data_IF_719044110631
#
_entry.id   IF_719044110631
#
_cell.length_a   1.000
_cell.length_b   1.000
_cell.length_c   1.000
_cell.angle_alpha   90.00
_cell.angle_beta   90.00
_cell.angle_gamma   90.00
#
_symmetry.space_group_name_H-M   'P 1'
#
loop_
_entity.id
_entity.type
_entity.pdbx_description
1 polymer ?
#
# COMPACT_ATOMS: atom_id res chain seq x y z
N UNK A 1 -54.88 10.14 37.88
CA UNK A 1 -54.58 10.88 37.53
C UNK A 1 -53.36 11.21 37.69
N UNK A 2 -52.27 10.28 36.71
CA UNK A 2 -50.67 10.21 36.37
C UNK A 2 -50.69 11.32 34.95
N UNK A 3 -49.73 11.93 35.21
CA UNK A 3 -48.99 12.98 33.74
C UNK A 3 -48.16 12.33 33.29
N UNK A 4 -48.40 12.00 32.31
CA UNK A 4 -47.43 11.17 31.28
C UNK A 4 -46.65 11.42 31.30
N UNK A 5 -44.66 10.80 31.66
CA UNK A 5 -43.47 11.43 30.50
C UNK A 5 -43.12 11.61 29.51
N UNK A 6 -42.84 12.56 29.07
CA UNK A 6 -41.66 12.34 28.34
C UNK A 6 -42.12 12.70 26.34
N UNK A 7 -42.35 13.68 26.20
CA UNK A 7 -42.20 13.88 24.51
C UNK A 7 -40.92 14.47 24.60
N UNK A 8 -39.76 13.71 24.45
CA UNK A 8 -38.33 14.40 24.19
C UNK A 8 -37.98 14.05 22.47
N UNK A 9 -37.90 15.77 22.17
CA UNK A 9 -37.59 15.16 20.58
C UNK A 9 -36.43 14.66 20.10
N UNK A 10 -36.70 13.84 19.48
CA UNK A 10 -34.90 13.15 18.94
C UNK A 10 -34.71 14.10 18.06
N UNK A 11 -33.27 14.47 19.40
CA UNK A 11 -32.17 15.39 18.49
C UNK A 11 -31.63 14.57 16.84
N UNK A 12 -31.85 15.25 15.88
CA UNK A 12 -30.99 14.27 14.86
C UNK A 12 -29.81 14.37 15.06
N UNK A 13 -29.04 13.04 14.80
CA UNK A 13 -27.89 12.61 14.57
C UNK A 13 -26.97 13.64 14.35
N UNK A 14 -26.17 14.50 15.32
CA UNK A 14 -24.71 14.68 15.16
C UNK A 14 -24.01 13.57 14.37
N UNK A 15 -23.66 13.93 13.36
CA UNK A 15 -22.99 15.29 12.60
C UNK A 15 -22.66 14.78 10.89
N UNK A 16 -23.28 15.94 10.18
CA UNK A 16 -22.27 15.91 9.07
C UNK A 16 -21.02 16.23 9.69
N UNK A 17 -20.27 14.84 9.28
CA UNK A 17 -18.82 14.76 9.30
C UNK A 17 -18.40 15.79 7.89
N UNK A 18 -17.58 17.12 8.67
CA UNK A 18 -17.05 17.95 7.67
C UNK A 18 -15.92 17.27 6.58
N UNK A 19 -16.80 17.03 5.56
CA UNK A 19 -15.68 16.48 4.07
C UNK A 19 -14.64 17.74 4.14
N UNK A 20 -13.26 17.05 3.95
CA UNK A 20 -12.23 18.08 3.53
C UNK A 20 -12.47 18.67 2.37
N UNK A 21 -12.47 20.03 2.60
CA UNK A 21 -12.84 20.58 1.33
C UNK A 21 -11.18 20.98 0.90
N UNK A 22 -11.03 20.09 -0.12
CA UNK A 22 -9.62 20.03 -0.97
C UNK A 22 -9.71 21.32 -2.04
N UNK A 23 -10.50 22.23 -2.47
CA UNK A 23 -10.44 23.29 -3.17
C UNK A 23 -9.72 24.11 -2.24
N UNK A 24 -10.37 24.42 -0.96
CA UNK A 24 -9.52 25.43 0.34
C UNK A 24 -8.21 24.58 0.39
N UNK A 25 -7.96 23.51 0.54
CA UNK A 25 -6.30 22.87 0.63
C UNK A 25 -5.65 23.49 -0.48
N UNK A 26 -6.31 23.44 -1.66
CA UNK A 26 -5.23 23.76 -2.37
C UNK A 26 -4.85 25.14 -2.94
N UNK A 27 -6.08 25.67 -2.28
CA UNK A 27 -6.19 27.54 -2.38
C UNK A 27 -4.70 27.99 -1.05
N UNK A 28 -4.40 27.15 -0.06
CA UNK A 28 -3.63 27.59 1.03
C UNK A 28 -2.12 27.18 0.55
N UNK A 29 -1.94 26.42 -0.78
CA UNK A 29 -0.29 26.39 -1.32
C UNK A 29 -0.17 28.00 -1.97
N UNK A 30 1.05 28.18 -1.83
CA UNK A 30 1.71 29.39 -2.57
C UNK A 30 3.05 29.49 -3.68
N UNK A 31 3.15 29.79 -4.15
CA UNK A 31 4.65 30.25 -5.55
C UNK A 31 6.07 29.81 -4.04
N UNK A 32 6.47 29.55 -4.30
CA UNK A 32 7.91 29.26 -3.36
C UNK A 32 8.85 30.46 -4.38
N UNK A 33 9.66 31.06 -3.51
CA UNK A 33 10.41 32.15 -3.90
C UNK A 33 11.84 31.51 -3.93
N UNK A 34 12.15 30.58 -2.80
CA UNK A 34 13.41 29.44 -3.03
C UNK A 34 12.85 28.09 -2.43
N UNK A 35 13.52 26.91 -2.69
CA UNK A 35 13.40 25.68 -2.25
C UNK A 35 13.34 25.89 -0.37
N UNK A 36 13.00 24.83 -0.18
CA UNK A 36 13.60 24.38 1.37
C UNK A 36 14.96 23.99 1.29
N UNK A 37 15.41 24.67 2.64
CA UNK A 37 16.94 24.60 2.74
C UNK A 37 17.44 22.98 3.24
N UNK A 38 16.53 22.15 3.03
CA UNK A 38 16.44 20.98 3.70
C UNK A 38 16.76 19.83 2.54
N UNK A 39 16.91 20.58 1.37
CA UNK A 39 17.12 20.26 0.01
C UNK A 39 18.48 20.30 -0.70
N UNK A 40 19.08 19.51 -0.47
CA UNK A 40 20.32 19.33 -0.74
C UNK A 40 20.48 19.13 -2.70
N UNK A 41 20.01 20.10 -3.31
CA UNK A 41 19.84 20.25 -4.82
C UNK A 41 21.07 20.93 -5.79
N UNK A 42 21.92 20.86 -6.26
CA UNK A 42 22.63 21.66 -7.01
C UNK A 42 21.84 23.11 -7.38
N UNK A 43 22.15 24.10 -7.76
CA UNK A 43 21.27 25.38 -8.07
C UNK A 43 20.69 25.52 -9.51
N UNK A 44 21.15 24.86 -10.32
CA UNK A 44 20.24 24.21 -11.44
C UNK A 44 19.29 23.41 -11.53
N UNK A 45 19.56 22.78 -10.32
CA UNK A 45 18.26 21.47 -10.27
C UNK A 45 17.72 22.00 -9.49
N UNK A 46 17.77 23.46 -8.46
CA UNK A 46 16.98 24.20 -7.89
C UNK A 46 15.87 24.88 -7.72
N UNK A 47 16.64 25.91 -9.32
CA UNK A 47 15.77 26.63 -10.21
C UNK A 47 14.68 25.72 -10.77
N UNK A 48 15.16 24.81 -11.40
CA UNK A 48 14.33 23.56 -12.17
C UNK A 48 13.27 23.34 -11.61
N UNK A 49 13.67 23.25 -10.02
CA UNK A 49 12.48 22.11 -9.14
C UNK A 49 11.62 23.39 -9.16
N UNK A 50 11.93 24.47 -8.42
CA UNK A 50 10.87 25.73 -8.25
C UNK A 50 10.67 25.98 -9.17
N UNK A 51 10.93 26.26 -10.89
CA UNK A 51 9.67 26.40 -11.79
C UNK A 51 9.00 25.51 -12.00
N UNK A 52 9.03 24.33 -12.04
CA UNK A 52 8.32 23.18 -12.17
C UNK A 52 7.41 23.05 -11.60
N UNK A 53 7.30 23.23 -10.33
CA UNK A 53 6.74 23.61 -8.78
C UNK A 53 5.74 24.65 -8.99
N UNK A 54 6.12 25.72 -9.29
CA UNK A 54 5.29 26.83 -9.61
C UNK A 54 4.26 26.80 -10.88
N UNK A 55 5.12 26.38 -11.52
CA UNK A 55 4.18 26.54 -13.01
C UNK A 55 3.01 25.16 -12.67
N UNK A 56 2.90 24.31 -12.29
CA UNK A 56 2.27 23.05 -11.54
C UNK A 56 0.94 23.48 -10.95
N UNK A 57 1.30 24.25 -9.96
CA UNK A 57 0.51 25.36 -8.53
C UNK A 57 -0.13 25.97 -9.58
N UNK A 58 0.15 27.12 -10.49
CA UNK A 58 -0.52 27.85 -11.71
C UNK A 58 -1.56 27.48 -12.36
N UNK A 59 -0.97 25.74 -12.77
CA UNK A 59 -1.98 24.83 -13.04
C UNK A 59 -3.10 24.29 -13.12
N UNK A 60 -2.62 23.87 -11.67
CA UNK A 60 -3.36 23.02 -10.41
C UNK A 60 -4.78 24.16 -10.52
N UNK A 61 -4.37 25.74 -10.10
CA UNK A 61 -5.53 26.60 -10.04
C UNK A 61 -6.16 26.50 -11.36
N UNK A 62 -5.71 27.08 -12.37
CA UNK A 62 -6.62 27.42 -13.43
C UNK A 62 -7.57 26.64 -14.33
N UNK A 63 -7.55 25.00 -13.43
CA UNK A 63 -8.36 24.18 -13.82
C UNK A 63 -7.38 22.81 -15.03
N UNK A 64 -6.14 23.36 -15.19
CA UNK A 64 -5.35 22.35 -16.03
C UNK A 64 -4.55 21.34 -14.73
N UNK A 65 -5.54 20.34 -14.16
CA UNK A 65 -4.56 19.68 -12.74
C UNK A 65 -4.39 18.34 -13.55
N UNK A 66 -4.43 17.89 -14.49
CA UNK A 66 -3.87 16.85 -15.24
C UNK A 66 -2.58 16.91 -15.44
N UNK A 67 -1.67 18.48 -16.12
CA UNK A 67 -0.77 18.62 -16.54
C UNK A 67 0.15 19.10 -15.34
N UNK A 68 -0.30 19.28 -14.55
CA UNK A 68 0.28 19.99 -12.86
C UNK A 68 0.28 18.63 -12.38
N UNK A 69 -0.28 17.61 -12.44
CA UNK A 69 -0.07 16.20 -11.67
C UNK A 69 1.26 15.51 -12.60
N UNK A 70 0.34 15.32 -13.65
CA UNK A 70 2.16 14.75 -14.74
C UNK A 70 3.49 15.06 -14.34
N UNK A 71 3.67 16.76 -14.27
CA UNK A 71 4.95 17.50 -13.75
C UNK A 71 5.29 16.93 -12.20
N UNK A 72 4.35 17.01 -11.43
CA UNK A 72 4.50 16.77 -10.11
C UNK A 72 4.47 15.05 -9.78
N UNK A 73 4.14 14.36 -10.89
CA UNK A 73 4.81 13.32 -10.48
C UNK A 73 6.39 12.79 -11.06
N UNK A 74 6.36 13.33 -11.80
CA UNK A 74 8.28 13.25 -11.92
C UNK A 74 9.12 13.92 -11.19
N UNK A 75 8.60 15.28 -10.52
CA UNK A 75 9.15 15.96 -9.31
C UNK A 75 8.81 15.21 -7.90
N UNK A 76 8.48 14.58 -7.59
CA UNK A 76 7.86 13.81 -6.64
C UNK A 76 9.13 12.48 -6.14
N UNK A 77 8.84 11.50 -7.80
CA UNK A 77 9.78 10.59 -7.90
C UNK A 77 11.22 10.89 -7.92
N UNK A 78 11.57 11.85 -8.03
CA UNK A 78 13.09 12.44 -8.45
C UNK A 78 13.41 13.07 -6.88
N UNK A 79 12.46 13.30 -6.23
CA UNK A 79 12.90 14.34 -5.43
C UNK A 79 11.71 14.02 -3.86
N UNK A 80 11.48 13.01 -3.24
CA UNK A 80 10.96 12.64 -2.44
C UNK A 80 10.69 13.61 -1.57
N UNK A 81 11.63 14.12 -0.89
CA UNK A 81 11.95 15.06 0.22
C UNK A 81 11.52 16.39 -0.34
N UNK A 82 11.02 16.79 -1.03
CA UNK A 82 10.66 18.04 -2.10
C UNK A 82 8.96 18.11 -1.18
N UNK A 83 8.78 18.20 -0.23
CA UNK A 83 7.55 18.35 0.49
C UNK A 83 6.53 19.14 0.05
N UNK A 84 6.54 20.31 -0.44
CA UNK A 84 5.78 21.48 -0.56
C UNK A 84 5.03 20.50 -2.38
N UNK A 85 5.75 19.78 -3.33
CA UNK A 85 5.90 19.43 -3.97
C UNK A 85 4.69 18.20 -4.17
N UNK A 86 5.38 17.22 -2.81
CA UNK A 86 5.13 16.12 -3.14
C UNK A 86 3.68 16.22 -2.10
N UNK A 87 3.16 16.83 -1.19
CA UNK A 87 2.06 17.03 -0.86
C UNK A 87 1.09 17.82 -1.88
N UNK A 88 1.37 18.68 -2.87
CA UNK A 88 0.57 19.33 -3.64
C UNK A 88 0.58 18.00 -4.65
N UNK A 89 0.98 17.31 -5.28
CA UNK A 89 0.66 16.28 -5.96
C UNK A 89 -0.34 15.31 -5.25
N UNK A 90 -0.03 15.69 -3.76
CA UNK A 90 -1.35 14.73 -2.77
C UNK A 90 -2.49 14.81 -2.99
N UNK A 91 -2.74 16.27 -2.69
CA UNK A 91 -4.07 17.15 -3.06
C UNK A 91 -4.73 16.91 -4.29
N UNK A 92 -3.57 16.82 -5.76
CA UNK A 92 -4.31 17.04 -6.70
C UNK A 92 -4.94 15.69 -6.88
N UNK A 93 -4.31 14.61 -6.42
CA UNK A 93 -5.20 13.17 -6.75
C UNK A 93 -6.33 12.74 -5.56
N UNK A 94 -6.23 13.53 -4.60
CA UNK A 94 -7.80 13.21 -3.34
C UNK A 94 -9.04 14.13 -4.21
N UNK A 95 -8.56 15.06 -5.09
CA UNK A 95 -9.49 15.96 -5.75
C UNK A 95 -9.94 15.17 -7.15
N UNK A 96 -8.72 14.47 -7.50
CA UNK A 96 -9.66 13.64 -8.72
C UNK A 96 -10.39 12.30 -7.87
N UNK A 97 -10.67 12.55 -6.97
CA UNK A 97 -11.04 11.08 -6.14
C UNK A 97 -10.27 9.62 -5.73
N UNK A 98 -8.51 10.13 -6.37
CA UNK A 98 -7.87 9.03 -6.33
C UNK A 98 -7.61 8.70 -4.72
N UNK A 99 -8.28 8.85 -3.84
CA UNK A 99 -7.66 8.79 -2.65
C UNK A 99 -6.88 7.94 -1.87
N UNK A 100 -6.91 6.21 -2.73
CA UNK A 100 -5.78 5.07 -2.42
C UNK A 100 -4.75 5.73 -2.37
N UNK A 101 -4.11 6.46 -3.42
CA UNK A 101 -3.12 7.23 -4.41
C UNK A 101 -2.62 8.55 -3.28
N UNK A 102 -3.89 9.41 -2.66
CA UNK A 102 -3.84 9.99 -2.12
C UNK A 102 -2.54 10.02 -0.94
N UNK A 103 -3.75 8.93 -0.37
CA UNK A 103 -3.14 8.64 1.29
C UNK A 103 -1.83 7.63 1.12
N UNK A 104 -1.05 7.22 0.16
CA UNK A 104 -0.52 6.50 -0.17
C UNK A 104 1.01 7.77 -0.67
N UNK A 105 0.81 8.79 -1.31
CA UNK A 105 1.43 9.78 -1.49
C UNK A 105 2.00 10.77 -0.12
N UNK A 106 0.88 11.03 0.61
CA UNK A 106 0.93 11.56 2.00
C UNK A 106 1.53 11.42 2.98
N UNK A 107 2.13 9.54 2.75
CA UNK A 107 2.58 8.79 3.46
C UNK A 107 3.95 8.60 3.23
N UNK A 108 4.17 9.20 2.33
CA UNK A 108 5.38 9.29 1.52
C UNK A 108 6.52 10.27 2.14
N UNK A 109 5.38 11.55 1.83
CA UNK A 109 5.89 12.78 2.30
C UNK A 109 6.13 13.35 4.11
N UNK A 110 5.17 12.28 4.70
CA UNK A 110 5.79 12.21 6.25
C UNK A 110 6.92 11.83 6.68
N UNK A 111 7.12 10.33 5.88
CA UNK A 111 8.67 9.51 5.94
C UNK A 111 9.28 10.11 5.50
N UNK A 112 9.42 10.70 4.07
CA UNK A 112 10.90 11.62 3.50
C UNK A 112 10.83 12.96 4.42
N UNK A 113 9.80 13.89 4.77
CA UNK A 113 10.36 14.64 5.67
C UNK A 113 9.34 15.22 6.92
N UNK A 114 10.02 14.38 7.74
CA UNK A 114 8.69 13.80 9.08
C UNK A 114 8.65 14.96 9.81
N UNK A 115 9.97 16.04 9.98
CA UNK A 115 9.76 17.60 10.44
C UNK A 115 9.66 19.02 9.73
N UNK A 116 8.84 18.60 8.71
CA UNK A 116 8.26 19.54 7.68
C UNK A 116 7.60 20.22 8.40
N UNK A 117 7.21 22.07 8.10
CA UNK A 117 6.47 22.61 8.48
C UNK A 117 4.75 22.26 7.90
N UNK A 118 4.67 21.66 6.74
CA UNK A 118 3.70 20.77 6.46
C UNK A 118 3.30 19.58 6.85
N UNK A 119 3.80 19.27 7.94
CA UNK A 119 3.95 17.19 8.61
C UNK A 119 2.08 17.52 8.95
N UNK A 120 1.24 18.59 9.72
CA UNK A 120 0.23 18.94 10.61
C UNK A 120 -0.74 18.48 9.55
N UNK A 121 -0.17 19.11 8.19
CA UNK A 121 -1.57 19.62 7.64
C UNK A 121 -1.34 18.07 6.91
N UNK A 122 -0.42 17.50 6.23
CA UNK A 122 -0.20 16.19 5.76
C UNK A 122 -0.75 15.23 6.01
N UNK A 123 -0.76 15.13 6.97
CA UNK A 123 -0.98 14.18 7.94
C UNK A 123 -3.19 14.28 8.40
N UNK A 124 -3.06 15.44 8.61
CA UNK A 124 -4.96 15.88 8.21
C UNK A 124 -5.49 15.50 6.85
N UNK A 125 -4.68 15.68 5.63
CA UNK A 125 -4.85 15.04 4.67
C UNK A 125 -5.15 13.67 4.16
N UNK A 126 -4.34 13.12 4.79
CA UNK A 126 -3.57 11.77 4.97
C UNK A 126 -4.90 10.98 5.55
N UNK A 127 -5.21 11.40 6.22
CA UNK A 127 -6.64 10.80 7.25
C UNK A 127 -7.73 11.00 6.52
N UNK A 128 -8.00 12.38 5.64
CA UNK A 128 -9.51 12.86 5.35
C UNK A 128 -9.37 11.74 4.25
N UNK A 129 -8.26 11.74 3.28
CA UNK A 129 -8.29 10.34 1.61
C UNK A 129 -8.32 9.12 2.30
N UNK A 130 -8.04 8.65 3.25
CA UNK A 130 -8.19 7.17 3.70
C UNK A 130 -9.57 7.28 4.31
N UNK A 131 -10.22 8.07 4.91
CA UNK A 131 -11.46 8.11 5.34
C UNK A 131 -12.71 8.15 4.41
N UNK A 132 -12.34 8.93 2.55
CA UNK A 132 -12.96 8.91 1.80
C UNK A 132 -12.76 7.42 1.34
N UNK A 133 -11.58 7.11 1.41
CA UNK A 133 -11.07 5.58 0.47
C UNK A 133 -12.10 4.50 0.92
N UNK A 134 -12.87 4.80 2.61
CA UNK A 134 -13.19 3.48 3.23
C UNK A 134 -14.81 4.16 2.66
N UNK A 135 -14.94 5.14 2.54
CA UNK A 135 -16.14 5.17 2.44
C UNK A 135 -16.69 4.53 0.92
N UNK A 136 -15.91 4.98 -0.39
CA UNK A 136 -16.07 5.06 -1.31
C UNK A 136 -16.41 2.84 -1.19
N UNK A 137 -14.99 2.90 -0.79
CA UNK A 137 -15.22 0.98 -0.75
C UNK A 137 -16.56 0.36 0.28
N UNK A 138 -16.98 1.19 1.55
CA UNK A 138 -18.11 0.95 1.85
C UNK A 138 -19.81 0.99 0.95
N UNK A 139 -19.84 2.12 0.16
CA UNK A 139 -20.29 2.15 -1.07
C UNK A 139 -20.21 1.39 -2.07
N UNK A 140 -19.57 1.13 -2.36
CA UNK A 140 -19.12 0.14 -3.86
C UNK A 140 -19.95 -1.39 -3.38
N UNK A 141 -18.79 -1.69 -1.85
CA UNK A 141 -19.66 -2.76 -1.11
C UNK A 141 -21.15 -3.37 -1.15
N UNK A 142 -21.55 -2.06 -0.50
CA UNK A 142 -23.06 -2.08 -0.66
C UNK A 142 -23.80 -2.16 -1.65
N UNK A 143 -23.23 -1.42 -3.13
CA UNK A 143 -24.08 -1.62 -4.41
C UNK A 143 -23.75 -2.84 -4.58
N UNK A 144 -22.95 -3.39 -4.33
CA UNK A 144 -22.47 -5.33 -5.12
C UNK A 144 -23.42 -6.01 -3.88
N UNK A 145 -23.49 -5.97 -2.97
CA UNK A 145 -24.31 -6.46 -2.26
C UNK A 145 -25.96 -6.41 -2.53
N UNK A 146 -26.51 -5.68 -2.74
CA UNK A 146 -27.74 -5.39 -3.65
C UNK A 146 -27.64 -5.95 -4.76
N UNK A 147 -27.00 -5.50 -6.08
CA UNK A 147 -26.80 -5.65 -7.08
C UNK A 147 -26.83 -7.70 -7.03
N UNK A 148 -26.20 -8.22 -6.08
CA UNK A 148 -26.22 -9.69 -5.72
C UNK A 148 -27.66 -9.95 -5.33
N UNK A 149 -28.53 -9.26 -4.78
CA UNK A 149 -29.99 -9.61 -4.37
C UNK A 149 -30.69 -9.43 -5.48
N UNK A 150 -30.87 -8.65 -5.96
CA UNK A 150 -31.55 -8.00 -7.30
C UNK A 150 -31.17 -9.04 -8.62
N UNK A 151 -30.03 -9.47 -8.84
CA UNK A 151 -29.35 -10.11 -9.90
C UNK A 151 -30.46 -11.69 -10.00
N UNK A 152 -31.17 -12.47 -8.94
CA UNK A 152 -31.36 -13.44 -9.47
C UNK A 152 -33.18 -13.17 -10.06
N UNK A 153 -33.36 -11.87 -8.97
CA UNK A 153 -34.68 -11.00 -9.19
C UNK A 153 -34.64 -10.67 -10.49
N UNK A 154 -33.96 -10.18 -11.66
CA UNK A 154 -33.85 -9.62 -12.73
C UNK A 154 -33.95 -10.82 -13.62
N UNK A 155 -32.76 -12.14 -13.59
CA UNK A 155 -33.20 -13.20 -14.20
C UNK A 155 -34.45 -13.49 -14.14
N UNK A 156 -35.04 -14.02 -13.23
CA UNK A 156 -36.29 -14.66 -13.46
C UNK A 156 -37.24 -13.76 -14.34
N UNK A 157 -37.55 -12.36 -14.00
CA UNK A 157 -38.11 -11.63 -15.11
C UNK A 157 -37.66 -11.53 -16.19
N UNK A 158 -36.09 -12.12 -16.16
CA UNK A 158 -36.20 -12.23 -17.75
C UNK A 158 -36.47 -13.62 -18.37
N UNK A 159 -36.77 -14.36 -17.82
CA UNK A 159 -37.00 -15.67 -17.84
C UNK A 159 -38.64 -15.97 -18.50
N UNK A 160 -39.53 -14.47 -17.72
CA UNK A 160 -40.52 -14.78 -18.06
C UNK A 160 -41.10 -13.98 -18.73
N UNK A 161 -39.84 -12.81 -19.66
CA UNK A 161 -40.15 -12.08 -20.49
C UNK A 161 -40.82 -10.67 -20.03
N UNK A 162 -41.16 -10.17 -18.43
CA UNK A 162 -41.61 -9.50 -17.84
C UNK A 162 -40.11 -8.29 -17.81
N UNK A 163 -39.00 -8.75 -18.19
CA UNK A 163 -37.99 -7.75 -18.06
C UNK A 163 -38.57 -6.18 -18.28
N UNK A 164 -38.19 -5.26 -17.97
CA UNK A 164 -38.61 -4.17 -19.00
C UNK A 164 -37.00 -3.26 -18.72
N UNK A 165 -37.04 -2.40 -19.73
CA UNK A 165 -35.90 -1.47 -19.86
C UNK A 165 -35.97 -0.34 -19.49
N UNK A 166 -34.86 -0.02 -18.52
CA UNK A 166 -35.48 1.08 -17.68
C UNK A 166 -34.92 2.55 -19.21
N UNK A 167 -35.79 3.89 -18.42
CA UNK A 167 -36.46 5.14 -19.43
C UNK A 167 -35.19 5.03 -19.70
N UNK A 168 -35.26 5.71 -20.55
CA UNK A 168 -33.54 6.33 -21.34
C UNK A 168 -33.44 8.18 -20.51
N UNK A 169 -32.07 7.96 -20.03
CA UNK A 169 -31.80 9.33 -19.63
C UNK A 169 -32.70 10.98 -19.35
N UNK A 170 -33.49 11.33 -20.55
CA UNK A 170 -34.24 12.31 -20.92
C UNK A 170 -35.93 12.10 -20.32
N UNK A 171 -35.73 10.89 -20.12
CA UNK A 171 -37.40 10.46 -18.70
C UNK A 171 -38.59 10.29 -19.99
N UNK A 172 -38.37 10.83 -20.97
CA UNK A 172 -39.66 10.66 -21.79
C UNK A 172 -40.22 9.21 -22.55
N UNK A 173 -39.40 8.19 -22.07
CA UNK A 173 -39.52 7.28 -23.44
C UNK A 173 -40.65 6.44 -22.44
N UNK A 174 -41.55 5.43 -23.33
CA UNK A 174 -42.58 4.95 -22.87
C UNK A 174 -41.69 3.57 -22.21
N UNK A 175 -42.42 3.38 -21.00
CA UNK A 175 -41.78 1.67 -20.30
C UNK A 175 -42.36 0.86 -21.37
N UNK A 176 -40.68 0.16 -22.26
CA UNK A 176 -40.56 -0.86 -23.67
C UNK A 176 -40.02 -1.87 -22.67
N UNK A 177 -40.46 -2.81 -23.08
CA UNK A 177 -40.16 -4.28 -22.25
C UNK A 177 -38.31 -4.76 -23.35
N UNK A 178 -37.64 -5.44 -22.11
CA UNK A 178 -36.47 -5.87 -22.51
C UNK A 178 -36.33 -6.83 -23.52
N UNK A 179 -35.52 -6.25 -25.29
CA UNK A 179 -35.32 -6.95 -25.88
C UNK A 179 -34.90 -8.30 -25.93
N UNK A 180 -35.35 -9.42 -26.19
CA UNK A 180 -34.34 -10.58 -25.95
C UNK A 180 -32.74 -11.12 -26.08
N UNK A 181 -32.26 -9.62 -26.68
CA UNK A 181 -30.90 -9.76 -26.10
C UNK A 181 -30.71 -9.50 -24.85
N UNK A 182 -30.92 -8.27 -24.43
CA UNK A 182 -30.83 -7.60 -22.94
C UNK A 182 -31.14 -8.67 -22.05
N UNK A 183 -32.17 -9.94 -22.08
CA UNK A 183 -32.62 -10.52 -21.36
C UNK A 183 -31.87 -11.62 -21.57
N UNK A 184 -30.86 -12.33 -22.67
CA UNK A 184 -30.19 -13.26 -22.46
C UNK A 184 -28.90 -12.90 -21.91
N UNK A 185 -28.41 -11.62 -21.64
CA UNK A 185 -27.35 -11.30 -21.05
C UNK A 185 -27.95 -11.00 -19.52
N UNK A 186 -28.70 -10.72 -19.34
CA UNK A 186 -29.13 -10.64 -17.47
C UNK A 186 -29.06 -12.59 -16.98
N UNK A 187 -29.34 -13.08 -18.09
CA UNK A 187 -29.25 -14.81 -17.77
C UNK A 187 -27.77 -15.25 -17.70
N UNK A 188 -26.93 -14.49 -18.93
CA UNK A 188 -25.30 -14.89 -18.67
C UNK A 188 -24.51 -14.08 -17.06
N UNK A 189 -25.43 -12.92 -16.53
CA UNK A 189 -25.29 -12.85 -15.66
C UNK A 189 -25.08 -13.46 -14.26
N UNK A 190 -26.26 -14.26 -14.45
CA UNK A 190 -27.15 -14.79 -12.79
C UNK A 190 -25.82 -15.80 -13.33
N UNK A 191 -25.58 -16.64 -14.36
CA UNK A 191 -24.89 -18.12 -13.99
C UNK A 191 -23.04 -17.40 -14.12
N UNK A 192 -22.65 -16.55 -14.68
CA UNK A 192 -21.30 -16.09 -14.00
C UNK A 192 -21.34 -15.53 -12.67
N UNK A 193 -22.35 -15.16 -11.78
CA UNK A 193 -22.55 -15.26 -10.37
C UNK A 193 -22.97 -15.90 -9.58
N UNK A 194 -23.16 -17.74 -10.08
CA UNK A 194 -23.79 -18.68 -9.76
C UNK A 194 -22.40 -19.13 -8.25
N UNK A 195 -23.15 -19.43 -7.04
CA UNK A 195 -21.67 -19.87 -6.01
C UNK A 195 -20.87 -20.84 -6.25
N UNK A 196 -21.56 -21.85 -7.77
CA UNK A 196 -20.55 -23.40 -8.21
C UNK A 196 -19.86 -22.37 -9.26
N UNK A 197 -19.54 -21.77 -9.99
CA UNK A 197 -18.78 -21.36 -10.56
C UNK A 197 -18.03 -20.20 -9.75
N UNK A 198 -18.22 -19.48 -8.87
CA UNK A 198 -17.04 -19.20 -7.92
C UNK A 198 -16.59 -19.78 -7.20
N UNK A 199 -16.99 -21.36 -6.91
CA UNK A 199 -16.68 -22.41 -6.18
C UNK A 199 -15.56 -22.72 -6.84
N UNK A 200 -15.87 -23.41 -7.98
CA UNK A 200 -14.75 -24.03 -8.59
C UNK A 200 -13.70 -23.00 -8.94
N UNK A 201 -13.85 -21.69 -9.50
CA UNK A 201 -12.25 -20.93 -9.67
C UNK A 201 -11.38 -20.43 -8.45
N UNK A 202 -12.11 -20.40 -7.18
CA UNK A 202 -11.74 -20.38 -6.26
C UNK A 202 -10.98 -21.45 -5.18
N UNK A 203 -11.58 -22.72 -5.27
CA UNK A 203 -10.79 -23.79 -4.99
C UNK A 203 -8.89 -24.24 -5.83
N UNK A 204 -9.43 -24.01 -7.51
CA UNK A 204 -8.29 -24.15 -8.25
C UNK A 204 -7.35 -23.06 -7.58
N UNK A 205 -7.63 -21.76 -7.53
CA UNK A 205 -6.70 -20.94 -6.88
C UNK A 205 -5.76 -21.15 -6.02
N UNK A 206 -6.81 -21.52 -4.86
CA UNK A 206 -5.93 -22.05 -3.57
C UNK A 206 -4.84 -23.25 -3.89
N UNK A 207 -5.21 -24.16 -4.90
CA UNK A 207 -4.07 -24.92 -4.64
C UNK A 207 -2.90 -24.92 -5.60
N UNK A 208 -3.00 -24.06 -6.65
CA UNK A 208 -2.03 -23.48 -7.03
C UNK A 208 -1.04 -22.72 -6.44
N UNK A 209 -1.80 -21.50 -5.85
CA UNK A 209 -1.66 -20.83 -4.79
C UNK A 209 -0.06 -21.59 -3.90
N UNK A 210 -1.30 -22.63 -3.24
CA UNK A 210 -0.36 -23.62 -2.14
C UNK A 210 0.65 -24.24 -2.76
N UNK A 211 0.77 -24.59 -3.98
CA UNK A 211 2.32 -25.14 -4.62
C UNK A 211 3.16 -24.06 -4.74
N UNK A 212 2.55 -23.23 -5.27
CA UNK A 212 3.88 -21.79 -5.56
C UNK A 212 4.62 -21.14 -4.08
N UNK A 213 3.58 -21.26 -2.94
CA UNK A 213 4.31 -21.00 -2.36
C UNK A 213 5.21 -22.25 -1.45
N UNK A 214 5.01 -23.39 -1.95
CA UNK A 214 5.77 -24.48 -1.73
C UNK A 214 7.41 -24.73 -2.13
N UNK A 215 6.60 -24.46 -3.15
CA UNK A 215 7.97 -24.17 -4.10
C UNK A 215 9.11 -23.26 -4.01
N UNK A 216 8.39 -22.06 -3.51
CA UNK A 216 9.33 -20.63 -2.81
C UNK A 216 9.44 -21.28 -1.89
N UNK A 217 8.85 -21.71 -1.08
CA UNK A 217 9.83 -22.12 0.19
C UNK A 217 10.90 -22.99 0.54
N UNK A 218 10.77 -24.41 0.06
CA UNK A 218 11.96 -25.02 -0.95
C UNK A 218 13.16 -24.41 -1.25
N UNK A 219 12.53 -23.43 -2.36
CA UNK A 219 13.61 -22.58 -3.12
C UNK A 219 14.72 -21.70 -1.91
N UNK A 220 13.59 -21.40 -0.84
CA UNK A 220 14.54 -20.56 -0.25
C UNK A 220 15.37 -21.28 0.91
N UNK A 221 14.89 -22.47 1.65
CA UNK A 221 15.56 -23.37 2.45
C UNK A 221 16.83 -24.04 1.33
N UNK A 222 17.02 -24.28 0.08
CA UNK A 222 18.26 -24.59 -0.69
C UNK A 222 19.07 -23.49 -1.02
N UNK A 223 18.36 -22.15 -0.98
CA UNK A 223 19.52 -20.93 -0.80
C UNK A 223 20.16 -20.63 0.51
N UNK A 224 19.54 -20.99 1.37
CA UNK A 224 20.05 -20.65 2.80
C UNK A 224 20.84 -21.91 3.38
N UNK A 225 20.68 -23.45 3.06
CA UNK A 225 21.74 -24.73 3.17
C UNK A 225 22.71 -24.05 2.40
N UNK A 226 22.47 -23.85 0.79
CA UNK A 226 23.81 -24.10 0.05
C UNK A 226 24.82 -22.89 0.45
N UNK A 227 24.03 -21.17 0.67
CA UNK A 227 24.69 -20.42 0.83
C UNK A 227 25.16 -19.83 2.18
N UNK A 228 24.77 -20.67 3.53
CA UNK A 228 24.90 -20.07 4.77
C UNK A 228 25.74 -21.25 5.05
N UNK A 229 24.75 -22.47 5.11
CA UNK A 229 25.36 -23.87 6.26
C UNK A 229 26.40 -24.10 5.31
N UNK A 230 26.56 -24.54 4.44
CA UNK A 230 27.91 -25.11 3.63
C UNK A 230 29.18 -24.27 3.47
N UNK A 231 29.06 -23.18 3.86
CA UNK A 231 30.21 -22.55 3.64
C UNK A 231 30.40 -22.19 4.88
N UNK A 232 29.77 -22.53 5.85
CA UNK A 232 30.02 -22.01 7.31
C UNK A 232 30.50 -23.60 8.21
N UNK A 233 30.08 -24.88 7.38
CA UNK A 233 30.95 -25.74 8.03
C UNK A 233 32.42 -25.98 7.32
N UNK A 234 32.27 -25.39 5.98
CA UNK A 234 34.11 -25.64 5.30
C UNK A 234 34.83 -24.68 6.20
N UNK A 235 34.48 -23.45 6.29
CA UNK A 235 34.91 -22.40 7.13
C UNK A 235 35.55 -22.73 7.95
N UNK A 236 34.62 -23.76 9.07
CA UNK A 236 34.86 -24.31 10.57
C UNK A 236 35.61 -25.35 10.53
N UNK A 237 35.69 -26.05 9.20
CA UNK A 237 36.59 -27.23 9.05
C UNK A 237 38.16 -26.53 8.77
N UNK A 238 38.55 -25.76 8.06
CA UNK A 238 39.50 -24.74 7.88
C UNK A 238 40.00 -24.23 8.90
N UNK A 239 39.32 -23.95 10.01
CA UNK A 239 39.42 -22.99 11.45
C UNK A 239 39.99 -23.93 12.26
N UNK A 240 39.89 -25.48 12.28
CA UNK A 240 39.77 -26.37 13.48
C UNK A 240 41.16 -26.97 12.79
N UNK A 241 41.09 -27.38 11.33
CA UNK A 241 43.12 -27.34 10.47
C UNK A 241 44.10 -26.87 11.29
N UNK A 242 43.47 -25.47 10.83
CA UNK A 242 44.39 -24.13 11.26
C UNK A 242 45.09 -24.07 12.77
N UNK A 243 43.92 -24.61 13.73
CA UNK A 243 44.19 -24.55 15.30
C UNK A 243 45.12 -25.65 15.66
N UNK A 244 44.60 -27.39 15.07
CA UNK A 244 45.13 -28.16 15.31
C UNK A 244 47.14 -28.29 14.79
N UNK A 245 46.74 -27.46 13.61
CA UNK A 245 48.37 -27.31 13.10
C UNK A 245 49.09 -26.49 14.15
N UNK A 246 48.61 -25.27 14.50
CA UNK A 246 49.03 -24.41 15.69
C UNK A 246 49.12 -25.32 16.87
N UNK A 247 48.34 -25.71 17.13
CA UNK A 247 48.81 -26.38 18.19
C UNK A 247 49.89 -27.27 18.57
N UNK A 248 50.10 -28.40 17.19
CA UNK A 248 51.01 -28.87 17.04
C UNK A 248 52.78 -28.19 16.57
N UNK A 249 52.96 -26.69 16.25
CA UNK A 249 53.88 -26.31 16.09
C UNK A 249 54.19 -25.57 17.50
N UNK A 250 52.73 -25.45 18.73
CA UNK A 250 53.27 -25.04 19.73
C UNK A 250 53.89 -26.16 20.61
N UNK A 251 53.39 -27.18 20.20
CA UNK A 251 54.12 -28.26 21.42
C UNK A 251 55.00 -28.72 20.84
N UNK A 252 55.44 -28.88 19.43
CA UNK A 252 57.06 -28.74 19.00
C UNK A 252 58.10 -27.67 19.19
N UNK A 253 57.83 -26.94 19.79
CA UNK A 253 58.57 -25.34 20.35
C UNK A 253 58.18 -25.43 22.17
N UNK A 254 57.81 -26.39 22.41
CA UNK A 254 57.18 -26.05 23.57
C UNK A 254 58.40 -26.34 25.02
N UNK A 255 59.42 -26.27 24.52
CA UNK A 255 60.91 -26.11 25.19
C UNK A 255 61.21 -24.63 25.64
N UNK A 256 61.01 -23.62 24.76
CA UNK A 256 60.75 -21.96 24.17
C UNK A 256 59.98 -22.32 26.30
N UNK A 257 61.02 -21.19 26.65
CA UNK A 257 59.95 -20.80 28.57
C UNK A 257 58.59 -20.00 28.14
N UNK A 258 58.55 -19.15 27.23
CA UNK A 258 57.58 -18.22 26.97
C UNK A 258 56.40 -19.17 26.52
N UNK A 259 56.52 -20.09 25.29
CA UNK A 259 55.73 -21.15 24.77
C UNK A 259 54.86 -21.79 25.40
N UNK A 260 55.97 -22.58 26.26
CA UNK A 260 55.40 -23.44 27.85
C UNK A 260 54.38 -22.86 28.75
N UNK A 261 54.63 -21.58 28.80
CA UNK A 261 53.68 -20.84 29.90
C UNK A 261 52.02 -20.62 29.03
N UNK A 262 51.84 -19.92 27.60
CA UNK A 262 51.00 -19.77 27.01
C UNK A 262 50.36 -21.43 26.90
N UNK A 263 50.91 -22.20 26.68
CA UNK A 263 50.10 -23.70 26.44
C UNK A 263 49.34 -24.18 27.91
N UNK A 264 50.28 -23.76 29.52
CA UNK A 264 49.93 -24.39 30.58
C UNK A 264 48.62 -23.34 30.52
N UNK A 265 48.70 -22.08 30.19
CA UNK A 265 47.38 -20.89 30.45
C UNK A 265 46.29 -21.74 29.33
N UNK A 266 46.15 -21.82 28.34
CA UNK A 266 45.42 -22.47 27.36
C UNK A 266 44.61 -23.88 27.63
N UNK A 267 45.39 -24.53 28.40
CA UNK A 267 44.89 -26.17 28.46
C UNK A 267 43.89 -25.97 29.99
N UNK A 268 44.96 -25.00 30.62
CA UNK A 268 43.84 -24.39 31.97
C UNK A 268 42.58 -23.66 31.67
N UNK A 269 42.50 -22.36 31.10
CA UNK A 269 41.56 -21.87 30.26
C UNK A 269 39.95 -22.95 29.36
N UNK A 270 40.93 -24.00 28.78
CA UNK A 270 39.77 -24.66 27.61
C UNK A 270 40.67 -26.56 28.24
N UNK A 271 40.02 -26.62 29.36
CA UNK A 271 40.38 -28.31 30.15
C UNK A 271 39.21 -29.18 28.67
N UNK A 272 40.01 -29.86 27.79
CA UNK A 272 39.56 -30.84 26.79
C UNK A 272 38.07 -31.86 27.62
N UNK A 273 37.21 -31.02 27.33
CA UNK A 273 35.87 -32.25 27.71
C UNK A 273 35.59 -32.74 26.81
N UNK A 274 35.88 -34.55 27.70
CA UNK A 274 35.80 -35.59 27.17
C UNK A 274 34.19 -35.70 26.94
N UNK A 275 33.96 -35.24 25.56
CA UNK A 275 32.92 -35.79 24.76
C UNK A 275 32.28 -36.88 24.47
N UNK A 276 31.88 -37.73 24.71
CA UNK A 276 31.37 -38.87 24.05
C UNK A 276 30.19 -38.59 23.02
#
# INVERSE_FOLDING_TARGET
MRPNQTDRPLQPAKSKIETLDWDRVLSSYRELDALPGDLMASESEAERLLSVYNRALRQATTGNADVAMIALEKVTASWPQFSEASSLYGVLLAKERRYRAAEEQFEKVLLAAPDTSLARTVDRCRLAAREERIREQARDSSRMRKEQKLTPIRAHMARSGILQRAADEQGTGRVQMAGRREQEEVLRMEEGLSPSARRVHGKVSRLVQGLLIAVIASSLLFLVFYFVIRPMIVRNEALREQLEWLERILDERSEDAPVAEILDLYRRTFPQGSGK
#
